data_IF_501738117026
#
_entry.id   IF_501738117026
#
_cell.length_a   1.000
_cell.length_b   1.000
_cell.length_c   1.000
_cell.angle_alpha   90.00
_cell.angle_beta   90.00
_cell.angle_gamma   90.00
#
_symmetry.space_group_name_H-M   'P 1'
#
loop_
_entity.id
_entity.type
_entity.pdbx_description
1 polymer ?
#
# COMPACT_ATOMS: atom_id res chain seq x y z
N UNK A 1 -3.24 12.55 -9.30
CA UNK A 1 -2.11 11.98 -9.81
C UNK A 1 -1.61 11.33 -11.39
N UNK A 2 -3.37 10.81 -11.56
CA UNK A 2 -3.50 10.17 -13.15
C UNK A 2 -3.19 11.37 -14.11
N UNK A 3 -3.02 12.52 -14.18
CA UNK A 3 -3.06 14.06 -15.40
C UNK A 3 -1.48 14.26 -14.95
N UNK A 4 -0.52 13.58 -13.71
CA UNK A 4 0.33 13.74 -14.24
C UNK A 4 1.48 12.58 -14.33
N UNK A 5 1.22 11.08 -14.37
CA UNK A 5 2.05 10.07 -15.08
C UNK A 5 2.90 9.60 -15.97
N UNK A 6 1.48 10.89 -17.33
CA UNK A 6 2.19 10.60 -18.10
C UNK A 6 3.26 12.12 -18.78
N UNK A 7 3.27 13.10 -18.20
CA UNK A 7 4.39 14.01 -17.89
C UNK A 7 5.87 13.43 -17.74
N UNK A 8 6.82 14.10 -18.84
CA UNK A 8 8.30 13.36 -18.64
C UNK A 8 8.87 14.36 -17.77
N UNK A 9 9.49 13.34 -17.27
CA UNK A 9 10.94 13.83 -15.85
C UNK A 9 10.42 14.51 -14.34
N UNK A 10 9.34 13.59 -14.13
CA UNK A 10 9.10 13.81 -12.33
C UNK A 10 9.64 12.63 -11.69
N UNK A 11 10.47 13.84 -10.34
CA UNK A 11 11.15 13.07 -9.88
C UNK A 11 10.63 11.57 -9.05
N UNK A 12 11.71 10.64 -8.98
CA UNK A 12 11.72 9.12 -8.47
C UNK A 12 10.61 9.04 -7.47
N UNK A 13 11.29 9.88 -5.90
CA UNK A 13 9.90 10.31 -5.07
C UNK A 13 8.73 10.55 -4.84
N UNK A 14 8.84 11.09 -6.46
CA UNK A 14 7.05 11.84 -6.71
C UNK A 14 6.18 10.73 -6.86
N UNK A 15 7.06 9.54 -7.65
CA UNK A 15 6.40 8.58 -8.38
C UNK A 15 6.35 7.13 -7.37
N UNK A 16 7.53 7.38 -6.38
CA UNK A 16 6.86 6.55 -5.34
C UNK A 16 5.52 6.41 -4.84
N UNK A 17 5.16 7.92 -4.34
CA UNK A 17 4.02 8.60 -3.74
C UNK A 17 3.09 8.58 -4.37
N UNK A 18 3.21 8.15 -5.60
CA UNK A 18 2.13 8.28 -6.60
C UNK A 18 1.48 7.08 -7.02
N UNK A 19 2.67 6.35 -7.09
CA UNK A 19 2.19 4.34 -7.32
C UNK A 19 1.68 3.93 -5.90
N UNK A 20 2.43 4.43 -4.71
CA UNK A 20 1.44 3.75 -3.63
C UNK A 20 -0.13 4.63 -3.44
N UNK A 21 -0.38 5.77 -3.49
CA UNK A 21 -1.33 6.46 -3.52
C UNK A 21 -2.52 5.60 -4.44
N UNK A 22 -2.20 5.18 -5.49
CA UNK A 22 -3.08 4.73 -6.94
C UNK A 22 -2.87 3.08 -6.49
N UNK A 23 -2.04 2.57 -5.88
CA UNK A 23 -2.28 1.55 -5.26
C UNK A 23 -3.08 0.64 -4.18
N UNK A 24 -3.45 2.01 -2.94
CA UNK A 24 -4.64 1.84 -2.24
C UNK A 24 -5.76 2.69 -2.21
N UNK A 25 -5.83 3.55 -3.48
CA UNK A 25 -7.11 4.49 -3.56
C UNK A 25 -7.35 4.77 -4.86
N UNK A 26 -6.54 4.47 -5.88
CA UNK A 26 -6.80 4.72 -7.55
C UNK A 26 -8.31 4.06 -7.92
N UNK A 27 -8.88 2.82 -7.18
CA UNK A 27 -10.09 2.20 -7.63
C UNK A 27 -11.25 2.77 -6.39
N UNK A 28 -10.72 3.74 -5.69
CA UNK A 28 -11.87 3.59 -4.22
C UNK A 28 -12.94 4.57 -4.63
N UNK A 29 -13.05 5.62 -6.03
CA UNK A 29 -14.03 6.54 -6.09
C UNK A 29 -14.79 5.75 -7.22
N UNK A 30 -14.65 4.73 -7.91
CA UNK A 30 -15.28 4.09 -8.61
C UNK A 30 -15.44 4.70 -10.01
N UNK A 31 -14.31 5.46 -10.46
CA UNK A 31 -14.37 6.17 -11.63
C UNK A 31 -13.14 5.70 -12.51
N UNK A 32 -12.23 5.31 -12.39
CA UNK A 32 -11.76 4.26 -13.20
C UNK A 32 -11.41 2.80 -12.91
N UNK A 33 -11.37 2.28 -14.08
CA UNK A 33 -11.40 0.71 -13.55
C UNK A 33 -9.88 -0.04 -13.56
N UNK A 34 -9.64 -1.12 -12.27
CA UNK A 34 -8.32 -1.13 -12.11
C UNK A 34 -7.68 -1.91 -13.43
N UNK A 35 -7.67 -2.46 -14.54
CA UNK A 35 -7.22 -2.27 -15.40
C UNK A 35 -6.47 -0.25 -16.25
N UNK A 36 -7.61 0.03 -16.02
CA UNK A 36 -7.05 1.65 -16.60
C UNK A 36 -5.46 2.31 -15.36
N UNK A 37 -5.94 1.56 -14.13
CA UNK A 37 -5.27 2.21 -13.31
C UNK A 37 -3.70 1.39 -13.66
N UNK A 38 -3.84 0.37 -13.29
CA UNK A 38 -2.77 -1.17 -13.64
C UNK A 38 -1.77 -0.86 -14.61
N UNK A 39 -2.67 -0.41 -15.73
CA UNK A 39 -1.88 0.36 -17.40
C UNK A 39 -1.44 1.46 -16.91
N UNK A 40 -2.10 2.19 -16.07
CA UNK A 40 -1.04 3.38 -16.11
C UNK A 40 0.28 3.52 -15.17
N UNK A 41 0.14 1.98 -14.42
CA UNK A 41 1.25 1.77 -13.49
C UNK A 41 2.42 1.08 -14.11
N UNK A 42 2.13 0.47 -15.17
CA UNK A 42 3.04 -0.24 -15.94
C UNK A 42 3.82 0.77 -17.24
N UNK A 43 3.35 1.71 -17.67
CA UNK A 43 3.20 2.88 -18.52
C UNK A 43 4.96 3.32 -17.50
N UNK A 44 4.47 3.37 -15.75
CA UNK A 44 5.28 4.03 -15.45
C UNK A 44 6.75 3.25 -14.98
N UNK A 45 6.55 1.76 -14.75
CA UNK A 45 7.61 1.37 -14.85
C UNK A 45 8.44 1.20 -16.29
N UNK A 46 7.85 1.09 -17.09
CA UNK A 46 8.70 1.43 -18.26
C UNK A 46 9.09 2.57 -18.19
N UNK A 47 8.68 3.78 -18.01
CA UNK A 47 8.95 4.84 -18.67
C UNK A 47 10.25 5.31 -17.85
N UNK A 48 10.34 4.53 -16.50
CA UNK A 48 11.48 4.44 -15.32
C UNK A 48 12.52 3.23 -15.52
N UNK A 49 12.36 2.19 -16.53
CA UNK A 49 12.71 1.05 -16.67
C UNK A 49 13.77 0.93 -15.79
N UNK A 50 15.14 1.79 -15.28
CA UNK A 50 16.04 1.76 -14.62
C UNK A 50 16.25 2.47 -13.20
N UNK A 51 14.72 2.83 -12.95
CA UNK A 51 14.78 2.80 -11.30
C UNK A 51 13.82 1.77 -10.81
N UNK A 52 14.87 1.04 -9.95
CA UNK A 52 14.23 -0.07 -9.44
C UNK A 52 13.10 0.26 -8.21
N UNK A 53 13.78 1.10 -8.08
CA UNK A 53 12.69 1.94 -6.73
C UNK A 53 11.25 1.93 -7.54
N UNK A 54 11.04 2.91 -8.04
CA UNK A 54 9.74 3.07 -8.63
C UNK A 54 9.23 1.86 -9.34
N UNK A 55 10.17 1.03 -10.16
CA UNK A 55 9.30 -0.46 -10.12
C UNK A 55 8.56 -1.18 -9.54
N UNK A 56 9.66 -1.01 -7.81
CA UNK A 56 9.44 -1.84 -7.06
C UNK A 56 7.72 -1.14 -6.20
N UNK A 57 7.48 0.04 -6.57
CA UNK A 57 6.27 0.64 -6.00
C UNK A 57 5.49 0.18 -7.28
N UNK A 58 5.43 0.31 -8.09
CA UNK A 58 4.43 0.08 -9.66
C UNK A 58 3.73 -1.12 -8.89
N UNK A 59 5.07 -2.36 -8.80
CA UNK A 59 4.62 -4.10 -8.65
C UNK A 59 3.78 -4.37 -7.56
N UNK A 60 4.38 -3.25 -6.30
CA UNK A 60 3.30 -3.43 -4.89
C UNK A 60 1.85 -2.20 -5.45
N UNK A 61 1.88 -1.54 -5.79
CA UNK A 61 0.64 -0.94 -6.48
C UNK A 61 -0.42 -1.96 -7.16
N UNK A 62 0.33 -2.70 -8.18
CA UNK A 62 -0.65 -4.01 -8.76
C UNK A 62 -1.26 -5.02 -7.86
N UNK A 63 0.19 -5.39 -7.26
CA UNK A 63 -0.20 -6.54 -6.31
C UNK A 63 -1.44 -6.08 -4.81
N UNK A 64 -1.67 -4.51 -5.07
CA UNK A 64 -2.70 -4.57 -3.69
C UNK A 64 -4.16 -3.87 -4.68
N UNK A 65 -4.08 -3.82 -6.19
CA UNK A 65 -5.16 -3.77 -6.81
C UNK A 65 -5.94 -4.78 -7.21
N UNK A 66 -4.86 -5.67 -7.86
CA UNK A 66 -5.50 -7.12 -7.76
C UNK A 66 -6.02 -8.13 -6.97
N UNK A 67 -5.38 -7.40 -5.47
CA UNK A 67 -6.20 -8.23 -4.08
C UNK A 67 -7.49 -7.83 -3.84
N UNK A 68 -7.67 -6.13 -4.47
CA UNK A 68 -8.95 -5.75 -3.67
C UNK A 68 -9.96 -6.30 -4.56
N UNK A 69 -9.50 -6.10 -5.99
CA UNK A 69 -10.44 -7.25 -6.83
C UNK A 69 -10.45 -8.59 -6.66
N UNK A 70 -9.57 -9.17 -6.37
CA UNK A 70 -10.02 -10.55 -5.60
C UNK A 70 -10.96 -10.61 -5.01
N UNK A 71 -10.29 -9.96 -3.58
CA UNK A 71 -11.04 -10.36 -2.16
C UNK A 71 -12.69 -8.98 -2.19
N UNK A 72 -12.91 -8.60 -3.37
CA UNK A 72 -14.08 -8.17 -3.93
C UNK A 72 -14.75 -8.91 -4.54
N UNK A 73 -14.39 -10.54 -4.89
CA UNK A 73 -14.50 -11.27 -5.92
C UNK A 73 -14.93 -11.30 -7.45
N UNK A 74 -14.28 -9.78 -7.69
CA UNK A 74 -14.11 -9.67 -9.03
C UNK A 74 -13.08 -9.77 -9.81
N UNK A 75 -13.35 -10.84 -11.08
CA UNK A 75 -12.27 -10.84 -12.48
C UNK A 75 -11.22 -10.11 -12.70
N UNK A 76 -9.92 -10.54 -11.76
CA UNK A 76 -9.20 -9.83 -12.13
C UNK A 76 -8.49 -9.80 -13.49
N UNK A 77 -8.59 -8.42 -14.81
CA UNK A 77 -8.55 -8.70 -16.21
C UNK A 77 -6.86 -8.05 -16.25
N UNK A 78 -5.73 -8.96 -16.49
CA UNK A 78 -4.25 -8.93 -16.14
C UNK A 78 -4.18 -8.38 -17.79
N UNK A 79 -4.28 -6.95 -17.81
CA UNK A 79 -3.33 -6.69 -19.07
C UNK A 79 -1.95 -7.07 -19.64
N UNK A 80 -1.87 -7.48 -20.91
CA UNK A 80 -0.81 -7.77 -21.79
C UNK A 80 0.69 -7.57 -21.03
N UNK A 81 0.43 -6.36 -21.37
CA UNK A 81 2.13 -4.91 -20.97
C UNK A 81 2.05 -5.37 -19.19
N UNK A 82 1.09 -5.24 -18.41
CA UNK A 82 1.31 -6.12 -16.94
C UNK A 82 2.28 -7.76 -16.83
N UNK A 83 1.67 -8.22 -17.13
CA UNK A 83 2.07 -9.77 -17.35
C UNK A 83 3.02 -9.89 -18.34
N UNK A 84 3.51 -8.78 -18.77
CA UNK A 84 5.07 -8.70 -19.61
C UNK A 84 6.02 -8.50 -18.57
N UNK A 85 5.27 -7.17 -17.82
CA UNK A 85 6.07 -6.44 -16.95
C UNK A 85 6.43 -7.68 -15.22
N UNK A 86 5.38 -8.28 -14.78
CA UNK A 86 5.61 -9.56 -14.33
C UNK A 86 6.93 -10.58 -14.91
N UNK A 87 6.66 -11.00 -16.22
CA UNK A 87 7.81 -12.07 -16.45
C UNK A 87 8.99 -11.57 -16.56
N UNK A 88 9.80 -10.19 -16.85
CA UNK A 88 10.44 -9.01 -16.74
C UNK A 88 11.28 -9.67 -15.54
N UNK A 89 10.27 -9.18 -14.29
CA UNK A 89 10.95 -8.88 -13.25
C UNK A 89 10.91 -10.09 -12.45
N UNK A 90 10.47 -11.12 -12.74
CA UNK A 90 11.09 -12.71 -12.24
C UNK A 90 12.36 -12.89 -12.69
N UNK A 91 12.88 -12.10 -13.84
CA UNK A 91 14.20 -12.71 -14.35
C UNK A 91 14.85 -11.39 -13.82
N UNK A 92 14.60 -10.89 -12.90
CA UNK A 92 15.29 -9.36 -12.54
C UNK A 92 16.68 -9.69 -11.75
N UNK A 93 17.34 -9.31 -12.00
CA UNK A 93 18.81 -8.98 -11.47
C UNK A 93 18.51 -8.60 -9.35
N UNK A 94 17.84 -7.88 -9.81
CA UNK A 94 17.14 -7.05 -8.14
C UNK A 94 16.65 -8.27 -7.40
N UNK A 95 17.01 -8.60 -6.22
CA UNK A 95 16.18 -9.69 -5.68
C UNK A 95 14.81 -9.04 -4.70
N UNK A 96 15.17 -7.46 -4.64
CA UNK A 96 13.39 -7.19 -4.51
C UNK A 96 12.72 -7.04 -5.37
N UNK A 97 12.67 -6.82 -6.17
CA UNK A 97 12.12 -6.83 -7.56
C UNK A 97 11.31 -8.20 -7.94
N UNK A 98 12.58 -9.17 -8.16
CA UNK A 98 11.94 -10.94 -8.23
C UNK A 98 11.19 -10.79 -6.71
N UNK A 99 11.66 -10.98 -5.85
CA UNK A 99 10.82 -11.22 -5.01
C UNK A 99 9.40 -11.08 -4.90
N UNK A 100 9.08 -9.34 -5.47
CA UNK A 100 8.02 -9.02 -5.03
C UNK A 100 7.11 -9.32 -6.53
N UNK A 101 7.61 -9.66 -7.44
CA UNK A 101 7.08 -10.29 -9.02
C UNK A 101 6.68 -12.24 -8.26
N UNK A 102 7.69 -12.95 -7.82
CA UNK A 102 6.62 -14.11 -7.27
C UNK A 102 5.35 -13.62 -6.19
N UNK A 103 5.44 -13.04 -5.44
CA UNK A 103 4.45 -12.81 -4.28
C UNK A 103 3.32 -12.17 -5.14
N UNK A 104 3.82 -10.98 -6.16
CA UNK A 104 2.42 -10.80 -7.05
C UNK A 104 2.01 -12.24 -7.53
N UNK A 105 2.39 -12.64 -8.00
CA UNK A 105 1.58 -14.11 -8.41
C UNK A 105 0.94 -14.97 -7.93
N UNK A 106 2.10 -15.45 -6.80
CA UNK A 106 1.31 -15.65 -5.53
C UNK A 106 -0.44 -15.40 -5.24
N UNK A 107 -0.13 -14.08 -4.84
CA UNK A 107 -1.67 -13.16 -4.49
C UNK A 107 -2.71 -13.50 -6.10
N UNK A 108 -2.31 -13.31 -6.79
CA UNK A 108 -3.35 -13.33 -7.75
C UNK A 108 -3.89 -14.57 -7.92
N UNK A 109 -2.76 -15.80 -7.18
CA UNK A 109 -3.36 -17.28 -7.13
C UNK A 109 -4.10 -17.78 -5.91
N UNK A 110 -4.17 -16.83 -5.15
CA UNK A 110 -4.65 -17.04 -4.30
C UNK A 110 -6.66 -16.97 -4.39
N UNK A 111 -7.26 -17.49 -3.03
CA UNK A 111 -8.54 -17.44 -3.05
C UNK A 111 -8.97 -16.02 -2.45
N UNK A 112 -9.98 -15.54 -2.82
CA UNK A 112 -10.88 -14.29 -2.03
C UNK A 112 -10.33 -14.23 -0.43
N UNK A 113 -10.46 -15.38 0.41
CA UNK A 113 -10.82 -14.86 1.51
C UNK A 113 -9.05 -15.15 1.97
N UNK A 114 -8.30 -15.82 1.23
CA UNK A 114 -6.74 -15.64 1.80
C UNK A 114 -6.35 -14.58 1.43
N UNK A 115 -6.30 -13.93 0.10
CA UNK A 115 -6.20 -12.38 -0.26
C UNK A 115 -6.89 -11.49 1.09
N UNK A 116 -7.77 -11.34 1.17
CA UNK A 116 -8.18 -10.86 2.26
C UNK A 116 -7.53 -10.62 3.65
N UNK A 117 -7.10 -11.72 3.80
CA UNK A 117 -5.99 -11.97 4.93
C UNK A 117 -4.53 -11.38 4.85
N UNK A 118 -4.27 -11.28 4.06
CA UNK A 118 -2.95 -10.76 3.59
C UNK A 118 -2.57 -9.52 3.79
N UNK A 119 -3.99 -8.72 2.69
CA UNK A 119 -4.04 -7.59 1.95
C UNK A 119 -5.40 -7.20 2.27
N UNK A 120 -5.78 -6.99 3.67
CA UNK A 120 -7.24 -6.33 4.11
C UNK A 120 -7.15 -5.06 3.20
N UNK A 121 -8.56 -4.93 2.58
CA UNK A 121 -8.96 -3.54 1.97
C UNK A 121 -8.70 -2.30 2.60
N UNK A 122 -9.32 -2.35 4.23
CA UNK A 122 -9.78 -1.70 5.50
C UNK A 122 -8.64 -1.93 6.41
N UNK A 123 -7.26 -2.24 6.44
CA UNK A 123 -6.33 -2.36 7.14
C UNK A 123 -5.99 -1.03 7.90
N UNK A 124 -6.10 0.12 7.55
CA UNK A 124 -5.93 1.82 7.87
C UNK A 124 -7.21 2.22 8.48
N UNK A 125 -7.90 1.50 8.18
CA UNK A 125 -9.39 1.70 8.85
C UNK A 125 -9.92 0.42 9.99
N UNK A 126 -8.45 -0.34 11.23
CA UNK A 126 -9.02 -1.15 11.91
C UNK A 126 -8.79 -0.13 13.16
N UNK A 127 -10.34 -0.74 13.91
CA UNK A 127 -10.49 0.54 14.78
C UNK A 127 -9.37 -0.65 15.65
N UNK A 128 -8.47 0.95 16.13
CA UNK A 128 -7.63 0.67 17.76
C UNK A 128 -8.09 0.69 18.65
N UNK A 129 -8.00 -0.66 19.75
CA UNK A 129 -8.44 -1.16 21.05
C UNK A 129 -7.75 0.03 21.62
N UNK A 130 -8.31 1.29 21.91
CA UNK A 130 -7.40 2.62 22.64
C UNK A 130 -7.75 1.81 24.43
N UNK A 131 -6.78 1.41 25.20
CA UNK A 131 -6.21 1.06 26.59
C UNK A 131 -6.43 3.24 27.05
N UNK A 132 -7.89 3.34 27.45
CA UNK A 132 -7.73 4.70 28.23
C UNK A 132 -7.32 4.79 28.68
N UNK A 133 -7.21 3.55 30.17
CA UNK A 133 -6.34 3.92 31.44
C UNK A 133 -5.40 4.18 31.58
N UNK A 134 -4.48 3.80 29.95
CA UNK A 134 -3.23 3.62 30.33
C UNK A 134 -2.42 2.57 31.33
N UNK A 135 -2.97 2.03 32.37
CA UNK A 135 -2.13 1.63 33.33
C UNK A 135 -0.59 1.20 33.81
N UNK A 136 0.13 0.58 32.64
CA UNK A 136 1.17 0.34 32.95
C UNK A 136 1.92 1.53 33.22
N UNK A 137 1.11 3.16 32.77
CA UNK A 137 2.15 4.34 33.16
C UNK A 137 1.95 4.36 34.87
N UNK A 138 0.81 3.31 35.28
CA UNK A 138 0.76 3.88 37.01
C UNK A 138 1.96 4.15 37.70
N UNK A 139 2.96 3.69 38.09
CA UNK A 139 3.91 3.29 38.44
C UNK A 139 4.60 4.85 37.84
N UNK A 140 4.96 5.08 36.81
CA UNK A 140 5.91 6.15 35.99
C UNK A 140 5.11 8.18 36.44
N UNK A 141 3.76 7.58 36.58
CA UNK A 141 2.97 8.87 37.02
C UNK A 141 3.06 9.01 38.76
N UNK A 142 2.50 8.09 39.13
CA UNK A 142 3.18 7.90 41.17
C UNK A 142 4.38 8.42 40.98
N UNK A 143 5.63 8.04 40.80
CA UNK A 143 6.79 8.25 41.04
C UNK A 143 7.07 9.71 40.58
N UNK A 144 6.73 10.57 39.46
CA UNK A 144 6.56 11.79 39.59
C UNK A 144 5.71 12.53 40.55
N UNK A 145 4.35 11.82 41.19
CA UNK A 145 3.48 12.87 41.88
C UNK A 145 3.87 12.82 43.08
N UNK A 146 5.08 11.64 43.55
CA UNK A 146 6.09 11.78 45.15
C UNK A 146 6.75 12.18 44.88
N UNK A 147 7.55 13.01 43.79
CA UNK A 147 8.79 14.31 43.01
C UNK A 147 8.19 15.65 43.36
N UNK A 148 6.85 15.85 43.23
CA UNK A 148 6.18 17.02 43.49
C UNK A 148 5.66 17.35 42.07
N UNK A 149 5.58 16.58 41.40
CA UNK A 149 4.76 16.83 40.18
C UNK A 149 3.38 17.04 40.71
N UNK A 150 2.53 17.97 39.58
CA UNK A 150 0.70 18.47 40.01
C UNK A 150 0.12 17.27 39.49
N UNK A 151 -1.12 16.70 39.85
CA UNK A 151 -1.66 15.99 39.44
C UNK A 151 -2.36 16.32 38.13
N UNK A 152 -2.52 15.32 37.03
CA UNK A 152 -3.40 15.84 36.01
C UNK A 152 -4.74 16.82 36.33
N UNK A 153 -5.16 17.52 36.09
CA UNK A 153 -6.61 18.27 35.57
C UNK A 153 -6.94 17.93 34.22
N UNK A 154 -8.37 17.24 34.56
CA UNK A 154 -9.15 16.83 33.23
C UNK A 154 -9.47 17.88 32.54
N UNK A 155 -9.93 17.73 31.41
CA UNK A 155 -10.13 18.99 30.27
C UNK A 155 -11.40 19.86 30.44
N UNK A 156 -12.34 18.97 30.70
CA UNK A 156 -13.94 19.44 31.63
C UNK A 156 -13.70 20.52 33.02
N UNK A 157 -12.24 20.48 33.66
CA UNK A 157 -12.26 21.00 34.29
C UNK A 157 -10.86 22.57 34.63
N UNK A 158 -10.44 22.07 33.38
CA UNK A 158 -9.38 23.12 32.60
C UNK A 158 -9.90 24.96 32.51
#
# INVERSE_FOLDING_TARGET
YLGFIGKPKLPSTFLQVICWVLGEYGTACGKYSASYITGKLCDVAEAYSTDDTVKAYAVAALMKIYAFEIAAGRKVDILPECQALIEELLASHSTDLQQRAYELQAVIALDPQSVESVLPFDASCEDIEVNKSLSFLNSYVQQALEKGAQPYIPEEQR
#
